data_IF_165915475190
#
_entry.id   IF_165915475190
#
_cell.length_a   1.000
_cell.length_b   1.000
_cell.length_c   1.000
_cell.angle_alpha   90.00
_cell.angle_beta   90.00
_cell.angle_gamma   90.00
#
_symmetry.space_group_name_H-M   'P 1'
#
loop_
_entity.id
_entity.type
_entity.pdbx_description
1 polymer ?
#
# COMPACT_ATOMS: atom_id res chain seq x y z
N UNK A 1 -33.18 41.12 -16.55
CA UNK A 1 -32.94 39.74 -15.96
C UNK A 1 -32.74 38.93 -17.30
N UNK A 2 -31.45 38.63 -17.23
CA UNK A 2 -31.43 36.86 -18.36
C UNK A 2 -31.92 36.04 -17.62
N UNK A 3 -32.71 35.04 -17.71
CA UNK A 3 -32.71 33.77 -17.00
C UNK A 3 -32.17 32.98 -17.76
N UNK A 4 -31.24 32.15 -17.79
CA UNK A 4 -30.60 30.84 -18.14
C UNK A 4 -31.48 29.78 -17.79
N UNK A 5 -32.35 29.19 -18.52
CA UNK A 5 -32.48 27.70 -18.70
C UNK A 5 -31.88 27.00 -18.97
N UNK A 6 -31.30 25.88 -17.97
CA UNK A 6 -30.50 24.86 -18.98
C UNK A 6 -31.61 23.89 -19.30
N UNK A 7 -32.14 23.37 -20.57
CA UNK A 7 -33.21 22.16 -20.62
C UNK A 7 -32.60 21.31 -20.38
N UNK A 8 -31.65 20.76 -19.87
CA UNK A 8 -30.79 19.33 -19.24
C UNK A 8 -30.36 19.49 -18.01
N UNK A 9 -30.25 20.94 -17.14
CA UNK A 9 -29.98 21.10 -15.90
C UNK A 9 -30.76 19.94 -14.67
N UNK A 10 -31.60 19.56 -14.64
CA UNK A 10 -32.50 18.14 -13.99
C UNK A 10 -31.81 17.20 -14.52
N UNK A 11 -31.42 16.83 -14.81
CA UNK A 11 -30.64 15.23 -15.76
C UNK A 11 -29.20 15.59 -15.12
N UNK A 12 -28.52 16.51 -15.35
CA UNK A 12 -27.20 17.06 -14.69
C UNK A 12 -26.64 17.18 -13.24
N UNK A 13 -28.09 17.74 -13.05
CA UNK A 13 -27.76 17.92 -11.29
C UNK A 13 -28.02 16.79 -10.80
N UNK A 14 -28.71 15.78 -10.90
CA UNK A 14 -29.26 14.08 -11.16
C UNK A 14 -27.78 13.34 -11.04
N UNK A 15 -26.91 13.16 -12.42
CA UNK A 15 -25.83 12.60 -12.43
C UNK A 15 -24.71 13.01 -11.56
N UNK A 16 -24.83 14.38 -10.78
CA UNK A 16 -23.81 14.55 -10.31
C UNK A 16 -23.86 14.62 -8.63
N UNK A 17 -25.04 14.75 -8.47
CA UNK A 17 -26.07 14.42 -7.21
C UNK A 17 -25.66 12.71 -6.76
N UNK A 18 -25.62 11.64 -8.01
CA UNK A 18 -25.08 10.56 -8.27
C UNK A 18 -24.03 10.38 -7.68
N UNK A 19 -23.22 10.89 -8.59
CA UNK A 19 -21.52 10.95 -8.85
C UNK A 19 -21.09 11.21 -6.97
N UNK A 20 -22.17 12.31 -6.34
CA UNK A 20 -21.42 12.65 -4.61
C UNK A 20 -21.58 11.33 -3.89
N UNK A 21 -22.89 10.87 -4.09
CA UNK A 21 -23.40 9.66 -3.30
C UNK A 21 -22.93 8.98 -3.44
N UNK A 22 -22.29 8.13 -4.40
CA UNK A 22 -21.31 7.07 -5.35
C UNK A 22 -19.59 7.07 -5.30
N UNK A 23 -19.51 8.48 -4.96
CA UNK A 23 -18.14 8.82 -5.36
C UNK A 23 -17.47 7.59 -4.67
N UNK A 24 -17.71 7.95 -3.50
CA UNK A 24 -16.91 7.03 -2.38
C UNK A 24 -16.49 5.81 -2.46
N UNK A 25 -17.58 4.72 -2.69
CA UNK A 25 -17.81 3.04 -3.48
C UNK A 25 -17.21 2.83 -4.49
N UNK A 26 -17.60 3.56 -5.55
CA UNK A 26 -17.22 3.34 -6.97
C UNK A 26 -16.14 4.20 -7.52
N UNK A 27 -15.56 5.67 -7.24
CA UNK A 27 -14.26 6.10 -7.75
C UNK A 27 -13.88 6.20 -7.01
N UNK A 28 -13.72 6.52 -5.72
CA UNK A 28 -12.41 6.50 -4.75
C UNK A 28 -11.96 5.20 -4.72
N UNK A 29 -12.34 4.38 -3.72
CA UNK A 29 -12.00 2.75 -3.29
C UNK A 29 -11.17 2.48 -4.61
N UNK A 30 -11.93 2.04 -5.96
CA UNK A 30 -11.15 1.44 -6.58
C UNK A 30 -10.06 1.81 -6.93
N UNK A 31 -9.82 3.00 -7.38
CA UNK A 31 -8.96 4.00 -7.45
C UNK A 31 -7.70 3.44 -6.65
N UNK A 32 -7.74 4.10 -5.56
CA UNK A 32 -6.78 4.07 -4.23
C UNK A 32 -6.27 2.56 -4.70
N UNK A 33 -7.65 1.46 -4.66
CA UNK A 33 -6.60 0.39 -4.49
C UNK A 33 -6.06 -0.19 -5.85
N UNK A 34 -6.15 0.26 -6.99
CA UNK A 34 -5.62 0.07 -8.23
C UNK A 34 -4.29 0.58 -8.06
N UNK A 35 -3.99 1.45 -7.71
CA UNK A 35 -2.58 2.48 -7.03
C UNK A 35 -2.01 1.58 -6.23
N UNK A 36 -2.84 1.20 -4.86
CA UNK A 36 -1.90 0.36 -3.74
C UNK A 36 -1.71 -1.15 -4.11
N UNK A 37 -1.99 -1.41 -5.22
CA UNK A 37 -1.80 -3.20 -5.80
C UNK A 37 -0.48 -3.04 -6.50
N UNK A 38 0.04 -1.90 -7.28
CA UNK A 38 0.98 -1.68 -7.72
C UNK A 38 2.34 -1.31 -7.29
N UNK A 39 1.84 -0.45 -6.17
CA UNK A 39 3.14 -0.40 -5.05
C UNK A 39 3.20 -1.42 -4.18
N UNK A 40 2.14 -2.26 -4.17
CA UNK A 40 2.24 -3.34 -3.35
C UNK A 40 3.18 -4.20 -3.67
N UNK A 41 2.80 -4.69 -5.15
CA UNK A 41 3.78 -5.65 -6.14
C UNK A 41 5.03 -4.75 -6.52
N UNK A 42 5.28 -3.38 -6.45
CA UNK A 42 6.82 -3.16 -6.48
C UNK A 42 7.57 -3.67 -5.37
N UNK A 43 7.06 -3.07 -4.19
CA UNK A 43 7.00 -3.99 -2.52
C UNK A 43 7.72 -5.27 -2.91
N UNK A 44 6.70 -6.65 -3.12
CA UNK A 44 7.47 -7.82 -3.26
C UNK A 44 8.58 -7.58 -4.07
N UNK A 45 8.27 -7.13 -5.26
CA UNK A 45 9.63 -7.38 -6.01
C UNK A 45 10.71 -7.01 -5.58
N UNK A 46 10.95 -5.75 -4.92
CA UNK A 46 12.09 -5.47 -4.34
C UNK A 46 12.34 -6.12 -2.86
N UNK A 47 11.51 -6.52 -2.22
CA UNK A 47 11.86 -7.44 -1.03
C UNK A 47 12.17 -8.91 -1.75
N UNK A 48 11.68 -9.67 -2.58
CA UNK A 48 12.18 -10.70 -3.30
C UNK A 48 13.48 -10.33 -3.46
N UNK A 49 14.48 -9.10 -4.04
CA UNK A 49 15.94 -9.47 -4.23
C UNK A 49 16.61 -8.84 -2.80
N UNK A 50 15.99 -8.52 -1.63
CA UNK A 50 16.60 -8.40 -0.71
C UNK A 50 17.50 -9.61 -0.19
N UNK A 51 18.58 -9.57 0.43
CA UNK A 51 19.51 -10.77 0.45
C UNK A 51 19.04 -11.15 1.56
N UNK A 52 19.27 -12.95 1.73
CA UNK A 52 19.22 -13.45 2.92
C UNK A 52 20.52 -13.82 4.11
N UNK A 53 20.14 -13.93 5.06
CA UNK A 53 21.56 -14.14 5.84
C UNK A 53 21.17 -15.07 7.09
N UNK A 54 21.51 -16.37 7.37
CA UNK A 54 21.19 -17.24 8.19
C UNK A 54 22.61 -17.12 9.02
N UNK A 55 23.32 -16.23 9.66
CA UNK A 55 24.05 -16.26 10.26
C UNK A 55 23.27 -14.60 11.58
N UNK A 56 23.90 -14.92 12.25
CA UNK A 56 23.95 -14.03 13.55
C UNK A 56 24.95 -12.62 13.48
N UNK A 57 23.87 -11.66 12.95
CA UNK A 57 24.68 -9.82 13.31
C UNK A 57 25.44 -9.70 14.83
N UNK A 58 26.54 -8.90 14.27
CA UNK A 58 27.35 -8.15 15.57
C UNK A 58 27.15 -6.95 14.56
N UNK A 59 27.40 -5.80 15.79
CA UNK A 59 27.75 -4.63 15.28
C UNK A 59 29.09 -4.28 14.47
N UNK A 60 29.92 -4.96 14.52
CA UNK A 60 30.97 -5.01 13.85
C UNK A 60 31.05 -5.74 12.47
N UNK A 61 30.19 -6.78 12.35
CA UNK A 61 29.69 -7.56 11.36
C UNK A 61 28.08 -7.61 11.45
N UNK A 62 27.15 -6.80 10.68
CA UNK A 62 25.73 -7.01 10.95
C UNK A 62 25.53 -7.97 9.50
N UNK A 63 24.64 -8.66 9.81
CA UNK A 63 23.95 -9.43 8.53
C UNK A 63 23.58 -8.69 7.67
N UNK A 64 23.51 -9.48 6.32
CA UNK A 64 23.30 -8.36 5.09
C UNK A 64 21.99 -8.39 5.12
N UNK A 65 20.92 -8.96 5.66
CA UNK A 65 19.70 -9.16 5.42
C UNK A 65 18.92 -9.91 6.36
N UNK A 66 17.49 -10.51 6.36
CA UNK A 66 16.91 -10.94 7.09
C UNK A 66 16.95 -12.92 6.81
N UNK A 67 16.95 -13.61 7.90
CA UNK A 67 16.49 -15.04 7.10
C UNK A 67 16.05 -15.23 6.28
N UNK A 68 16.07 -16.94 5.76
CA UNK A 68 15.16 -17.40 4.49
C UNK A 68 13.44 -17.26 5.14
N UNK A 69 13.35 -17.50 5.55
CA UNK A 69 11.96 -18.17 7.16
C UNK A 69 11.53 -16.55 7.34
N UNK A 70 12.30 -15.60 7.28
CA UNK A 70 11.97 -14.60 7.72
C UNK A 70 10.88 -13.83 6.56
N UNK A 71 12.16 -13.93 5.16
CA UNK A 71 11.68 -13.09 3.79
C UNK A 71 10.67 -13.87 3.35
N UNK A 72 10.40 -15.22 3.64
CA UNK A 72 9.29 -15.68 2.30
C UNK A 72 7.85 -15.69 4.24
N UNK A 73 7.92 -15.31 5.25
CA UNK A 73 6.83 -15.14 5.99
C UNK A 73 6.32 -13.11 5.36
N UNK A 74 6.94 -12.66 5.36
CA UNK A 74 6.98 -10.94 5.11
C UNK A 74 6.27 -11.31 3.15
N UNK A 75 6.68 -12.12 2.53
CA UNK A 75 6.26 -12.31 1.13
C UNK A 75 5.24 -12.72 1.06
N UNK A 76 4.72 -13.67 2.24
CA UNK A 76 2.91 -14.81 2.66
C UNK A 76 2.58 -13.10 2.79
N UNK A 77 2.40 -12.29 3.76
CA UNK A 77 1.67 -11.75 4.32
C UNK A 77 1.72 -10.15 4.14
N UNK A 78 2.41 -10.16 2.71
CA UNK A 78 2.47 -8.78 2.09
C UNK A 78 0.91 -8.26 1.68
N UNK A 79 -0.05 -7.39 2.21
CA UNK A 79 -0.89 -6.95 2.00
C UNK A 79 -1.58 -5.36 2.16
N UNK A 80 -2.81 -4.77 1.46
CA UNK A 80 -3.69 -3.80 0.71
C UNK A 80 -4.67 -4.06 2.57
N UNK A 81 -4.85 -2.97 3.02
CA UNK A 81 -5.92 -3.05 4.15
C UNK A 81 -7.28 -2.46 3.47
N UNK A 82 -8.34 -2.54 3.71
CA UNK A 82 -9.79 -1.91 3.22
C UNK A 82 -9.58 -0.61 3.63
N UNK A 83 -9.90 0.03 2.69
CA UNK A 83 -10.01 1.64 2.22
C UNK A 83 -10.78 2.10 4.15
N UNK A 84 -9.77 3.10 4.60
CA UNK A 84 -10.02 3.52 5.49
C UNK A 84 -10.10 5.29 5.16
N UNK A 85 -10.97 5.95 6.49
CA UNK A 85 -10.60 7.56 6.49
C UNK A 85 -9.68 7.97 7.60
N UNK A 86 -8.81 8.90 7.73
CA UNK A 86 -8.22 8.96 8.80
C UNK A 86 -9.17 10.68 9.27
N UNK A 87 -8.55 11.00 10.24
CA UNK A 87 -9.25 12.41 11.64
C UNK A 87 -9.34 13.45 10.45
N UNK A 88 -8.45 13.93 9.36
CA UNK A 88 -9.02 14.73 8.54
C UNK A 88 -9.61 14.71 7.44
N UNK A 89 -10.59 13.32 8.04
CA UNK A 89 -11.22 13.21 6.51
C UNK A 89 -10.90 12.51 4.91
N UNK A 90 -9.52 12.34 5.13
CA UNK A 90 -9.05 11.51 4.12
C UNK A 90 -9.11 10.43 3.67
N UNK A 91 -9.75 9.68 2.82
CA UNK A 91 -9.85 8.28 2.33
C UNK A 91 -8.34 7.53 2.03
N UNK A 92 -7.78 6.19 2.61
CA UNK A 92 -6.37 6.00 1.91
C UNK A 92 -6.66 4.11 2.32
N UNK A 93 -5.61 3.72 1.93
CA UNK A 93 -5.23 2.43 2.57
C UNK A 93 -3.82 2.27 3.02
N UNK A 94 -3.92 0.90 3.69
CA UNK A 94 -2.23 0.92 3.70
C UNK A 94 -1.71 0.02 3.20
N UNK A 95 -0.40 -0.36 3.01
CA UNK A 95 0.27 -1.44 2.36
C UNK A 95 1.44 -1.83 3.55
N UNK A 96 0.81 -3.13 3.77
CA UNK A 96 2.36 -3.50 4.93
C UNK A 96 2.39 -4.93 5.52
N UNK A 97 2.76 -5.68 6.48
CA UNK A 97 2.95 -7.02 6.72
C UNK A 97 2.59 -7.09 8.13
N UNK A 98 1.12 -7.83 8.29
CA UNK A 98 0.82 -8.04 9.08
C UNK A 98 1.23 -9.68 9.85
N UNK A 99 0.63 -9.74 11.03
CA UNK A 99 1.02 -10.97 12.00
C UNK A 99 2.25 -11.36 12.32
N UNK A 100 2.67 -12.39 12.30
CA UNK A 100 4.04 -13.27 13.21
C UNK A 100 4.59 -14.30 11.94
N UNK A 101 5.62 -14.08 12.63
CA UNK A 101 6.50 -15.30 11.74
C UNK A 101 6.52 -16.46 13.03
N UNK A 102 6.94 -17.48 12.48
CA UNK A 102 7.60 -18.71 13.38
C UNK A 102 8.72 -18.99 14.36
N UNK A 103 8.95 -17.89 14.31
CA UNK A 103 10.81 -17.91 15.01
C UNK A 103 10.09 -17.16 16.46
N UNK A 104 10.34 -18.12 17.16
CA UNK A 104 9.73 -17.99 18.79
C UNK A 104 10.60 -18.06 19.34
N UNK A 105 10.61 -16.76 20.83
CA UNK A 105 11.00 -16.47 21.82
C UNK A 105 11.14 -16.15 23.00
N UNK A 106 11.61 -16.27 23.89
CA UNK A 106 11.13 -15.92 25.31
C UNK A 106 10.59 -14.20 25.15
N UNK A 107 11.08 -13.42 24.08
CA UNK A 107 10.76 -12.10 23.97
C UNK A 107 9.58 -12.23 22.77
N UNK A 108 9.14 -13.57 22.19
CA UNK A 108 8.39 -13.34 21.30
C UNK A 108 7.75 -14.77 21.47
N UNK A 109 7.00 -15.14 22.17
CA UNK A 109 6.48 -16.40 22.22
C UNK A 109 5.44 -17.27 21.32
N UNK A 110 5.09 -15.74 20.42
CA UNK A 110 4.11 -16.11 19.50
C UNK A 110 4.44 -16.00 17.90
N UNK A 111 6.10 -15.77 18.22
CA UNK A 111 6.58 -15.39 16.97
C UNK A 111 6.90 -13.87 16.70
N UNK A 112 8.51 -13.73 15.45
CA UNK A 112 8.36 -11.90 15.45
C UNK A 112 7.22 -11.66 14.83
N UNK A 113 6.89 -10.44 15.10
CA UNK A 113 5.88 -9.62 14.29
C UNK A 113 6.82 -9.38 13.18
N UNK A 114 5.84 -9.41 12.04
CA UNK A 114 6.20 -9.53 10.42
C UNK A 114 6.80 -7.79 10.71
N UNK A 115 5.61 -6.83 11.18
CA UNK A 115 6.31 -5.82 10.58
C UNK A 115 7.37 -4.81 11.55
N UNK A 116 7.91 -5.41 12.37
CA UNK A 116 9.07 -5.26 12.78
C UNK A 116 10.25 -5.94 12.21
N UNK A 117 10.43 -7.25 11.98
CA UNK A 117 11.12 -7.94 10.38
C UNK A 117 11.31 -6.60 9.13
N UNK A 118 10.68 -5.83 8.85
CA UNK A 118 10.32 -5.73 7.75
C UNK A 118 11.38 -3.98 8.10
N UNK A 119 10.60 -3.54 8.97
CA UNK A 119 11.08 -2.02 9.42
C UNK A 119 12.62 -2.01 9.82
N UNK A 120 12.90 -3.58 10.89
CA UNK A 120 14.79 -3.87 10.66
C UNK A 120 15.06 -3.55 9.50
N UNK A 121 14.60 -4.59 8.28
CA UNK A 121 15.05 -4.79 6.77
C UNK A 121 15.14 -2.97 6.10
N UNK A 122 14.20 -2.39 6.39
CA UNK A 122 14.12 -1.37 5.67
C UNK A 122 15.25 -0.24 6.51
N UNK A 123 14.97 -0.25 7.63
CA UNK A 123 15.70 0.85 8.13
C UNK A 123 16.99 0.73 8.92
N UNK A 124 17.22 -0.72 8.59
CA UNK A 124 18.78 -1.15 9.65
C UNK A 124 18.84 -0.79 11.20
N UNK A 125 19.48 -1.93 11.18
CA UNK A 125 19.36 -2.22 13.11
C UNK A 125 20.83 -2.25 13.29
N UNK A 126 21.48 -1.91 14.70
CA UNK A 126 22.99 -2.73 14.23
C UNK A 126 23.72 -3.60 14.13
N UNK A 127 22.59 -5.10 14.03
CA UNK A 127 22.72 -6.35 14.14
C UNK A 127 22.32 -6.27 12.47
N UNK A 128 21.72 -5.79 11.91
CA UNK A 128 21.38 -5.87 10.24
C UNK A 128 21.76 -4.53 9.40
N UNK A 129 22.12 -5.16 8.54
CA UNK A 129 22.51 -3.81 7.54
C UNK A 129 21.11 -3.21 6.88
N UNK A 130 21.17 -1.79 6.53
CA UNK A 130 19.58 -1.16 5.87
C UNK A 130 19.76 -1.41 4.56
N UNK A 131 18.57 -1.68 3.95
CA UNK A 131 17.96 -2.44 2.93
C UNK A 131 16.75 -1.17 2.81
N UNK A 132 16.87 -0.21 1.96
CA UNK A 132 15.54 0.47 1.64
C UNK A 132 14.64 0.09 0.78
N UNK A 133 14.20 -0.97 0.44
CA UNK A 133 13.33 -1.82 -0.59
C UNK A 133 11.85 -0.88 -0.32
N UNK A 134 11.20 -0.73 0.61
CA UNK A 134 10.24 -0.30 0.71
C UNK A 134 10.22 1.12 -0.03
N UNK A 135 10.96 1.75 0.13
CA UNK A 135 11.20 3.45 -0.53
C UNK A 135 11.82 2.92 -1.80
N UNK A 136 13.10 2.17 -1.97
CA UNK A 136 12.96 1.97 -3.72
C UNK A 136 11.40 1.55 -4.51
N UNK A 137 10.74 0.77 -3.98
CA UNK A 137 9.37 0.09 -4.29
C UNK A 137 8.68 1.55 -4.70
N UNK A 138 8.41 2.35 -4.04
CA UNK A 138 7.55 3.43 -3.97
C UNK A 138 7.75 4.54 -4.53
N UNK A 139 9.47 4.64 -4.72
CA UNK A 139 10.20 5.68 -5.85
C UNK A 139 9.50 5.30 -7.48
N UNK A 140 10.12 3.58 -7.76
CA UNK A 140 10.02 3.38 -8.49
C UNK A 140 8.66 3.75 -9.29
N UNK A 141 7.23 3.24 -8.40
CA UNK A 141 5.97 2.44 -8.53
C UNK A 141 5.11 4.20 -8.40
N UNK A 142 5.64 4.89 -7.93
CA UNK A 142 4.76 6.36 -7.36
C UNK A 142 3.74 6.58 -8.68
N UNK A 143 4.79 7.39 -10.04
CA UNK A 143 4.05 7.75 -11.20
C UNK A 143 3.01 6.63 -11.64
N UNK A 144 3.45 5.42 -11.88
CA UNK A 144 2.60 4.43 -12.47
C UNK A 144 1.33 4.10 -11.42
N UNK A 145 1.51 4.12 -10.47
CA UNK A 145 0.45 3.77 -9.15
C UNK A 145 -0.31 5.47 -9.45
N UNK A 146 -0.27 6.43 -9.42
CA UNK A 146 -0.73 8.15 -9.42
C UNK A 146 -1.66 7.73 -11.04
N UNK A 147 -1.34 7.32 -12.29
CA UNK A 147 -1.47 7.17 -13.20
C UNK A 147 -2.86 6.39 -13.63
N UNK A 148 -2.87 4.89 -12.91
CA UNK A 148 -3.62 4.09 -13.25
C UNK A 148 -4.29 4.12 -12.08
N UNK A 149 -4.58 5.31 -10.88
CA UNK A 149 -5.67 6.10 -9.77
C UNK A 149 -6.04 6.57 -10.70
N UNK A 150 -5.81 7.46 -11.55
CA UNK A 150 -6.50 8.92 -12.36
C UNK A 150 -7.18 8.43 -13.34
N UNK A 151 -6.75 6.97 -14.21
CA UNK A 151 -7.27 5.94 -15.23
C UNK A 151 -8.52 5.74 -14.71
N UNK A 152 -8.72 5.02 -13.85
CA UNK A 152 -9.83 4.51 -12.82
C UNK A 152 -10.18 5.24 -12.58
N UNK A 153 -10.40 6.39 -11.67
CA UNK A 153 -11.50 7.34 -11.45
C UNK A 153 -12.19 7.75 -12.92
N UNK A 154 -11.19 8.57 -13.63
CA UNK A 154 -11.83 8.93 -14.70
C UNK A 154 -12.81 7.91 -15.47
N UNK A 155 -12.60 6.46 -15.63
CA UNK A 155 -13.87 5.60 -16.38
C UNK A 155 -14.43 5.31 -14.93
N UNK A 156 -14.91 5.44 -14.02
CA UNK A 156 -15.81 5.14 -12.98
C UNK A 156 -16.46 6.32 -13.26
N UNK A 157 -15.88 7.61 -13.29
CA UNK A 157 -16.60 8.89 -13.74
C UNK A 157 -17.22 8.96 -14.35
N UNK A 158 -16.99 8.30 -15.90
CA UNK A 158 -17.51 8.39 -17.23
C UNK A 158 -18.67 7.32 -16.96
N UNK A 159 -18.84 6.12 -16.00
CA UNK A 159 -20.01 5.08 -16.23
C UNK A 159 -20.86 6.04 -15.26
N UNK A 160 -20.92 6.85 -14.41
CA UNK A 160 -21.61 7.20 -13.43
C UNK A 160 -22.50 8.19 -14.32
N UNK A 161 -21.55 9.16 -14.68
CA UNK A 161 -22.27 10.66 -15.92
C UNK A 161 -22.84 9.92 -17.47
N UNK A 162 -22.79 8.69 -17.40
CA UNK A 162 -23.98 8.41 -18.54
C UNK A 162 -25.03 7.72 -17.71
#
# INVERSE_FOLDING_TARGET
>A
MATISFKDGEEYILRLSRLEKEAVEKVVGPAIHDGAKIVADAIRTELQAVPTDEGWGTQEQPVRGPKKTQKAALLGVLGITTMQKDSEGVYNVKIGFDGYNNIRSKRWPQGQPNQMVARAIESGTTWMSKNRFVARAVNKSKKQAFTAMKKRAEGEIKKIMK
#
